data_IF_315574786634
#
_entry.id   IF_315574786634
#
_cell.length_a   1.000
_cell.length_b   1.000
_cell.length_c   1.000
_cell.angle_alpha   90.00
_cell.angle_beta   90.00
_cell.angle_gamma   90.00
#
_symmetry.space_group_name_H-M   'P 1'
#
loop_
_entity.id
_entity.type
_entity.pdbx_description
1 polymer ?
#
# COMPACT_ATOMS: atom_id res chain seq x y z
N UNK A 1 -15.38 40.36 21.73
CA UNK A 1 -16.06 39.19 21.89
C UNK A 1 -14.91 38.04 20.66
N UNK A 2 -15.19 38.41 19.39
CA UNK A 2 -14.77 37.81 17.88
C UNK A 2 -13.33 37.76 17.91
N UNK A 3 -12.42 38.47 18.55
CA UNK A 3 -11.01 38.04 19.10
C UNK A 3 -10.36 37.09 19.87
N UNK A 4 -11.61 36.99 20.84
CA UNK A 4 -11.30 35.56 21.82
C UNK A 4 -11.91 34.42 21.03
N UNK A 5 -12.62 34.08 20.34
CA UNK A 5 -13.05 33.09 19.03
C UNK A 5 -12.01 32.71 18.53
N UNK A 6 -11.32 33.72 17.47
CA UNK A 6 -10.32 33.83 16.37
C UNK A 6 -9.26 33.03 17.02
N UNK A 7 -8.78 33.36 18.47
CA UNK A 7 -7.52 32.98 19.17
C UNK A 7 -8.16 31.55 19.41
N UNK A 8 -9.01 31.41 19.56
CA UNK A 8 -9.79 29.88 20.44
C UNK A 8 -9.78 28.37 19.13
N UNK A 9 -10.20 29.64 18.01
CA UNK A 9 -10.28 28.66 16.71
C UNK A 9 -8.74 28.39 16.24
N UNK A 10 -7.89 29.30 16.34
CA UNK A 10 -6.39 29.02 15.41
C UNK A 10 -5.63 28.25 16.58
N UNK A 11 -5.91 27.88 17.97
CA UNK A 11 -5.99 26.91 18.73
C UNK A 11 -6.15 25.64 18.50
N UNK A 12 -7.56 25.30 17.77
CA UNK A 12 -7.91 24.02 17.64
C UNK A 12 -7.36 23.85 15.82
N UNK A 13 -7.32 24.66 15.10
CA UNK A 13 -6.33 24.43 14.11
C UNK A 13 -4.85 23.97 14.43
N UNK A 14 -4.58 24.59 15.12
CA UNK A 14 -2.65 24.30 15.40
C UNK A 14 -2.67 22.52 16.03
N UNK A 15 -3.99 21.93 16.63
CA UNK A 15 -4.02 21.31 17.64
C UNK A 15 -4.05 19.90 16.39
N UNK A 16 -4.88 20.11 15.79
CA UNK A 16 -5.58 19.55 14.50
C UNK A 16 -4.29 19.24 13.05
N UNK A 17 -3.44 20.29 12.93
CA UNK A 17 -1.75 20.63 12.31
C UNK A 17 -1.17 19.99 12.87
N UNK A 18 -0.88 19.56 14.12
CA UNK A 18 -0.46 18.61 14.92
C UNK A 18 -0.39 17.14 14.80
N UNK A 19 -2.03 17.13 14.68
CA UNK A 19 -2.15 15.45 14.72
C UNK A 19 -1.84 15.07 13.37
N UNK A 20 -2.29 16.14 12.44
CA UNK A 20 -1.84 15.74 10.83
C UNK A 20 -0.52 15.26 11.07
N UNK A 21 0.44 16.36 11.39
CA UNK A 21 1.77 16.00 11.16
C UNK A 21 2.77 15.02 11.99
N UNK A 22 1.74 14.33 12.89
CA UNK A 22 2.12 13.16 13.57
C UNK A 22 1.77 11.97 12.80
N UNK A 23 1.28 11.94 11.64
CA UNK A 23 1.07 11.21 10.60
C UNK A 23 2.27 11.48 9.50
N UNK A 24 2.45 12.35 9.11
CA UNK A 24 3.45 12.19 8.13
C UNK A 24 4.80 11.59 8.36
N UNK A 25 5.54 11.01 9.09
CA UNK A 25 6.70 9.95 9.22
C UNK A 25 6.40 8.28 8.67
N UNK A 26 4.65 8.18 9.54
CA UNK A 26 4.38 7.27 9.00
C UNK A 26 4.04 7.18 7.35
N UNK A 27 3.84 8.11 6.73
CA UNK A 27 3.42 7.71 5.40
C UNK A 27 4.41 8.26 4.52
N UNK A 28 6.02 8.57 5.33
CA UNK A 28 7.28 8.66 4.34
C UNK A 28 7.29 7.73 4.61
N UNK A 29 7.48 6.39 5.56
CA UNK A 29 8.18 4.78 5.59
C UNK A 29 6.63 4.35 4.66
N UNK A 30 5.67 3.82 5.02
CA UNK A 30 4.69 3.87 3.69
C UNK A 30 5.28 3.74 2.04
N UNK A 31 5.85 4.85 1.81
CA UNK A 31 6.52 5.81 0.85
C UNK A 31 7.82 4.75 0.35
N UNK A 32 8.73 4.85 1.13
CA UNK A 32 9.77 3.90 0.99
C UNK A 32 9.70 2.53 0.81
N UNK A 33 8.44 1.86 1.76
CA UNK A 33 8.37 0.40 1.66
C UNK A 33 7.77 0.24 0.28
N UNK A 34 7.01 1.23 -0.47
CA UNK A 34 6.50 1.11 -2.02
C UNK A 34 7.57 1.19 -3.24
N UNK A 35 8.44 1.89 -2.87
CA UNK A 35 10.23 2.10 -3.60
C UNK A 35 10.58 0.93 -2.98
N UNK A 36 11.00 0.10 -1.94
CA UNK A 36 11.48 -1.15 -2.07
C UNK A 36 10.75 -2.45 -2.69
N UNK A 37 9.61 -1.62 -2.53
CA UNK A 37 8.38 -3.33 -3.26
C UNK A 37 9.18 -3.11 -4.69
N UNK A 38 9.05 -1.63 -5.61
CA UNK A 38 9.17 -1.35 -6.65
C UNK A 38 11.08 -1.99 -7.06
N UNK A 39 11.90 -1.93 -6.17
CA UNK A 39 12.87 -2.12 -6.22
C UNK A 39 13.20 -3.78 -6.60
N UNK A 40 12.10 -4.61 -5.73
CA UNK A 40 11.80 -6.08 -4.79
C UNK A 40 11.20 -6.75 -6.67
N UNK A 41 10.69 -6.09 -7.42
CA UNK A 41 9.77 -6.50 -8.42
C UNK A 41 10.34 -6.49 -9.53
N UNK A 42 11.52 -5.64 -9.74
CA UNK A 42 12.42 -5.32 -10.77
C UNK A 42 13.90 -6.19 -10.88
N UNK A 43 13.82 -7.20 -9.81
CA UNK A 43 14.71 -8.40 -9.57
C UNK A 43 14.60 -9.53 -10.64
N UNK A 44 15.43 -10.19 -11.57
CA UNK A 44 15.09 -11.36 -11.97
C UNK A 44 14.30 -12.38 -11.23
N UNK A 45 14.47 -12.52 -9.90
CA UNK A 45 13.77 -13.51 -9.40
C UNK A 45 13.57 -12.54 -7.97
N UNK A 46 11.82 -12.41 -8.20
CA UNK A 46 11.22 -11.95 -7.32
C UNK A 46 10.97 -12.96 -5.74
N UNK A 47 11.56 -12.35 -4.62
CA UNK A 47 11.76 -12.71 -3.18
C UNK A 47 10.15 -12.80 -2.85
N UNK A 48 9.30 -13.47 -2.92
CA UNK A 48 8.20 -13.60 -2.55
C UNK A 48 7.93 -13.60 -1.00
N UNK A 49 8.89 -13.86 -0.50
CA UNK A 49 8.88 -13.91 1.31
C UNK A 49 8.93 -12.38 1.92
N UNK A 50 9.89 -11.75 1.45
CA UNK A 50 10.40 -10.23 1.26
C UNK A 50 9.19 -9.53 1.04
N UNK A 51 8.39 -9.97 -0.01
CA UNK A 51 7.50 -9.06 -0.51
C UNK A 51 6.43 -9.04 0.57
N UNK A 52 6.13 -9.97 1.12
CA UNK A 52 4.93 -10.40 2.10
C UNK A 52 5.51 -9.48 3.02
N UNK A 53 6.57 -9.72 3.72
CA UNK A 53 6.99 -8.95 4.84
C UNK A 53 6.79 -7.50 4.46
N UNK A 54 7.39 -6.47 3.67
CA UNK A 54 6.99 -5.31 3.35
C UNK A 54 5.46 -5.11 3.21
N UNK A 55 4.50 -6.15 3.05
CA UNK A 55 2.97 -5.91 2.94
C UNK A 55 2.53 -5.65 4.16
N UNK A 56 3.23 -7.08 5.31
CA UNK A 56 2.70 -6.76 6.60
C UNK A 56 3.20 -5.32 7.40
N UNK A 57 4.52 -5.07 6.83
CA UNK A 57 4.95 -3.78 7.46
C UNK A 57 4.02 -3.06 7.33
N UNK A 58 3.31 -3.05 6.06
CA UNK A 58 2.42 -1.31 5.53
C UNK A 58 1.53 -1.92 5.96
N UNK A 59 0.52 -2.85 6.51
CA UNK A 59 -0.81 -3.31 7.26
C UNK A 59 -0.60 -2.65 8.71
N UNK A 60 0.98 -2.81 9.18
CA UNK A 60 1.38 -2.35 10.65
C UNK A 60 1.05 -0.70 10.68
N UNK A 61 1.44 -0.15 9.48
CA UNK A 61 1.51 1.26 9.44
C UNK A 61 0.23 1.63 9.23
N UNK A 62 -0.64 1.07 8.34
CA UNK A 62 -1.97 1.58 7.80
C UNK A 62 -2.94 1.49 9.18
N UNK A 63 -2.99 0.39 10.09
CA UNK A 63 -3.20 -0.06 11.52
C UNK A 63 -2.93 1.20 12.79
N UNK A 64 -1.99 2.17 12.51
CA UNK A 64 -1.08 3.23 13.25
C UNK A 64 -1.73 4.15 13.22
N UNK A 65 -1.61 4.33 11.64
CA UNK A 65 -2.68 5.61 10.98
C UNK A 65 -3.88 5.78 11.40
N UNK A 66 -5.21 4.58 11.43
CA UNK A 66 -6.68 4.59 12.25
C UNK A 66 -6.71 5.19 13.31
N UNK A 67 -5.49 4.36 14.16
CA UNK A 67 -5.43 5.01 15.55
C UNK A 67 -5.60 6.56 15.66
N UNK A 68 -4.31 7.21 15.03
CA UNK A 68 -4.23 8.20 15.21
C UNK A 68 -5.35 9.23 14.08
N UNK A 69 -6.12 8.98 13.96
CA UNK A 69 -6.95 9.35 12.79
C UNK A 69 -7.86 9.44 13.68
N UNK A 70 -8.64 8.79 14.91
CA UNK A 70 -9.86 8.88 15.37
C UNK A 70 -9.71 10.22 16.28
N UNK A 71 -8.76 10.53 16.87
CA UNK A 71 -8.68 12.04 17.61
C UNK A 71 -8.58 12.78 16.52
N UNK A 72 -8.23 13.00 15.13
CA UNK A 72 -8.57 13.79 14.48
C UNK A 72 -10.39 14.44 13.92
N UNK A 73 -10.81 12.87 13.75
CA UNK A 73 -11.97 12.97 13.09
C UNK A 73 -12.87 13.64 14.17
N UNK A 74 -12.56 13.70 15.53
CA UNK A 74 -13.54 14.53 16.98
C UNK A 74 -13.29 15.79 16.77
N UNK A 75 -11.77 16.48 16.76
CA UNK A 75 -11.52 17.40 16.28
C UNK A 75 -12.21 18.27 15.32
N UNK A 76 -12.45 17.22 13.70
CA UNK A 76 -12.97 17.87 12.56
C UNK A 76 -14.47 18.30 13.03
N UNK A 77 -15.27 17.40 13.65
CA UNK A 77 -16.86 17.87 14.68
C UNK A 77 -16.82 18.64 15.19
N UNK A 78 -15.70 19.07 16.20
CA UNK A 78 -15.70 20.41 16.93
C UNK A 78 -15.76 21.90 15.65
N UNK A 79 -14.70 21.19 15.25
CA UNK A 79 -14.85 22.76 14.52
C UNK A 79 -15.77 23.04 13.44
N UNK A 80 -16.26 22.21 12.51
CA UNK A 80 -17.88 22.02 11.96
C UNK A 80 -19.00 22.88 12.90
N UNK A 81 -19.08 22.01 13.88
CA UNK A 81 -20.10 22.55 14.95
C UNK A 81 -19.97 23.67 15.47
N UNK A 82 -18.36 24.41 15.89
CA UNK A 82 -17.82 25.60 16.01
C UNK A 82 -18.13 27.19 15.07
N UNK A 83 -18.30 26.34 13.79
CA UNK A 83 -17.90 27.20 12.61
C UNK A 83 -19.43 26.96 11.91
N UNK A 84 -20.21 26.03 12.19
CA UNK A 84 -21.47 26.51 11.82
C UNK A 84 -21.67 25.59 9.91
N UNK A 85 -20.87 25.04 9.67
CA UNK A 85 -20.49 24.54 8.50
C UNK A 85 -21.27 22.94 8.33
N UNK A 86 -21.54 23.16 7.19
CA UNK A 86 -22.08 21.38 6.76
C UNK A 86 -21.14 20.28 7.12
N UNK A 87 -19.72 20.71 6.47
CA UNK A 87 -18.58 19.27 6.45
C UNK A 87 -17.33 20.12 6.57
N UNK A 88 -16.40 19.49 7.09
CA UNK A 88 -14.86 20.27 7.00
C UNK A 88 -13.78 20.16 6.15
N UNK A 89 -13.69 21.78 5.28
CA UNK A 89 -13.54 22.18 4.02
C UNK A 89 -12.37 23.61 4.37
N UNK A 90 -11.11 22.93 4.15
CA UNK A 90 -10.28 23.65 4.46
C UNK A 90 -10.33 25.35 3.51
N UNK A 91 -10.66 25.01 2.48
CA UNK A 91 -11.04 26.39 1.35
C UNK A 91 -11.96 27.04 1.95
N UNK A 92 -13.53 26.38 2.34
CA UNK A 92 -14.04 27.09 3.41
C UNK A 92 -13.85 28.34 4.61
N UNK A 93 -13.11 27.41 5.17
CA UNK A 93 -12.25 27.82 6.47
C UNK A 93 -11.65 28.99 5.94
N UNK A 94 -10.29 28.77 5.50
CA UNK A 94 -9.89 30.24 4.60
C UNK A 94 -10.40 30.89 4.31
N UNK A 95 -11.80 31.45 3.74
CA UNK A 95 -12.50 32.64 3.72
C UNK A 95 -12.81 32.79 4.66
N UNK A 96 -13.14 32.44 5.77
CA UNK A 96 -13.39 32.59 6.81
C UNK A 96 -12.84 32.84 8.22
N UNK A 97 -11.76 32.28 8.29
CA UNK A 97 -10.51 32.64 9.08
C UNK A 97 -9.59 32.36 9.04
N UNK A 98 -8.86 33.42 9.14
CA UNK A 98 -6.92 33.74 9.09
C UNK A 98 -6.08 33.27 10.58
N UNK A 99 -5.00 32.87 9.79
CA UNK A 99 -4.12 32.89 11.18
C UNK A 99 -3.32 31.41 11.36
N UNK A 100 -2.08 31.35 12.34
CA UNK A 100 -1.48 30.68 12.03
C UNK A 100 -1.50 29.40 12.13
N UNK A 101 -2.65 28.67 12.71
CA UNK A 101 -3.40 27.78 12.83
C UNK A 101 -3.75 26.75 10.97
N UNK A 102 -4.53 28.27 10.98
CA UNK A 102 -5.28 27.92 9.23
C UNK A 102 -4.11 27.16 8.46
N UNK A 103 -2.87 28.02 8.67
CA UNK A 103 -2.02 27.87 7.74
C UNK A 103 -0.54 26.73 7.58
N UNK A 104 -0.67 26.40 9.39
CA UNK A 104 -0.08 25.44 10.07
C UNK A 104 -0.74 24.29 8.94
N UNK A 105 -1.84 24.25 9.70
CA UNK A 105 -2.73 23.33 8.99
C UNK A 105 -3.17 22.69 7.02
N UNK A 106 -2.73 23.87 6.69
CA UNK A 106 -3.25 23.70 5.00
C UNK A 106 -1.54 23.47 4.93
N UNK A 107 -0.26 23.67 5.14
CA UNK A 107 1.11 23.06 4.55
C UNK A 107 1.25 21.63 4.94
N UNK A 108 0.99 20.79 6.29
CA UNK A 108 0.43 19.28 6.32
C UNK A 108 -0.14 18.65 6.05
N UNK A 109 -1.68 19.21 5.37
CA UNK A 109 -2.39 18.94 4.54
C UNK A 109 -1.96 18.30 3.21
N UNK A 110 -1.48 19.60 2.53
CA UNK A 110 -1.07 19.84 1.21
C UNK A 110 0.33 18.71 1.19
N UNK A 111 1.40 18.64 2.46
CA UNK A 111 2.61 17.41 2.44
C UNK A 111 2.00 16.33 2.55
N UNK A 112 0.30 15.78 3.08
CA UNK A 112 0.26 14.30 3.30
C UNK A 112 -0.51 14.52 1.73
N UNK A 113 -0.91 15.36 0.84
CA UNK A 113 -1.42 14.98 -0.14
C UNK A 113 -0.07 14.66 -1.05
N UNK A 114 0.52 15.27 -1.25
CA UNK A 114 1.88 14.83 -2.15
C UNK A 114 2.28 13.36 -1.69
N UNK A 115 2.27 13.38 -0.68
CA UNK A 115 3.34 11.62 0.08
C UNK A 115 1.67 10.40 -0.56
N UNK A 116 0.43 10.66 -0.22
CA UNK A 116 -0.39 10.14 -0.93
C UNK A 116 -0.24 9.69 -2.41
N UNK A 117 -0.10 10.76 -3.22
CA UNK A 117 0.02 10.96 -4.13
C UNK A 117 0.91 9.61 -4.68
N UNK A 118 1.90 10.21 -4.35
CA UNK A 118 3.43 9.33 -4.58
C UNK A 118 3.30 8.20 -3.99
N UNK A 119 2.84 7.83 -3.25
CA UNK A 119 2.64 6.04 -2.96
C UNK A 119 1.16 5.74 -3.67
N UNK A 120 0.77 6.13 -4.14
CA UNK A 120 -0.87 5.72 -4.78
C UNK A 120 -0.34 5.36 -6.44
N UNK A 121 0.74 6.29 -6.70
CA UNK A 121 1.59 6.10 -7.91
C UNK A 121 2.78 4.87 -7.92
N UNK A 122 3.23 4.97 -7.41
CA UNK A 122 4.30 4.02 -7.04
C UNK A 122 3.67 2.42 -7.24
N UNK A 123 2.35 2.89 -6.08
CA UNK A 123 1.44 0.93 -5.75
C UNK A 123 0.66 1.13 -7.05
N UNK A 124 0.37 1.41 -8.01
CA UNK A 124 -0.28 1.42 -9.50
C UNK A 124 0.96 0.69 -10.30
N UNK A 125 2.26 1.35 -10.26
CA UNK A 125 3.20 0.22 -10.65
C UNK A 125 3.97 -0.76 -10.07
N UNK A 126 3.79 -1.04 -9.11
CA UNK A 126 3.72 -2.18 -8.66
C UNK A 126 2.82 -2.95 -8.41
N UNK A 127 1.79 -2.67 -8.35
CA UNK A 127 0.94 -3.98 -8.95
C UNK A 127 0.91 -4.19 -10.14
N UNK A 128 1.19 -3.47 -11.18
CA UNK A 128 1.38 -3.80 -12.86
C UNK A 128 2.50 -4.46 -12.71
N UNK A 129 3.57 -4.19 -11.91
CA UNK A 129 4.57 -5.41 -11.92
C UNK A 129 5.02 -6.83 -11.44
N UNK A 130 3.82 -6.72 -10.52
CA UNK A 130 3.69 -8.28 -10.05
C UNK A 130 2.52 -8.74 -10.36
N UNK A 131 1.57 -8.29 -11.42
CA UNK A 131 0.83 -8.66 -12.46
C UNK A 131 1.43 -9.53 -13.71
N UNK A 132 2.73 -8.67 -13.90
CA UNK A 132 3.18 -9.26 -15.14
C UNK A 132 4.09 -10.18 -14.38
N UNK A 133 5.07 -10.33 -13.54
CA UNK A 133 5.52 -11.37 -12.84
C UNK A 133 5.17 -12.60 -12.55
N UNK A 134 3.88 -12.30 -12.27
CA UNK A 134 2.84 -13.94 -12.24
C UNK A 134 2.74 -14.04 -13.54
N UNK A 135 2.33 -13.71 -14.75
CA UNK A 135 2.31 -13.95 -16.20
C UNK A 135 3.19 -14.89 -16.23
N UNK A 136 4.46 -13.99 -16.46
CA UNK A 136 5.75 -15.27 -16.76
C UNK A 136 6.37 -15.83 -16.07
N UNK A 137 5.84 -16.43 -15.09
CA UNK A 137 6.26 -17.45 -13.59
C UNK A 137 5.10 -18.33 -14.72
N UNK A 138 3.58 -17.78 -15.14
CA UNK A 138 2.61 -18.86 -15.17
C UNK A 138 3.02 -19.41 -16.55
N UNK A 139 3.69 -18.61 -17.89
CA UNK A 139 4.34 -19.21 -18.97
C UNK A 139 5.39 -20.23 -18.75
N UNK A 140 6.62 -20.09 -18.04
CA UNK A 140 7.24 -20.95 -17.79
C UNK A 140 7.03 -22.10 -17.35
N UNK A 141 5.88 -22.14 -16.03
CA UNK A 141 5.54 -23.65 -15.97
C UNK A 141 4.89 -24.11 -16.97
N UNK A 142 3.96 -23.81 -18.03
CA UNK A 142 3.22 -24.21 -19.01
C UNK A 142 4.46 -24.89 -19.87
N UNK A 143 5.76 -24.07 -20.31
CA UNK A 143 6.54 -24.19 -21.36
C UNK A 143 7.16 -26.11 -20.48
N UNK A 144 7.59 -25.56 -19.43
CA UNK A 144 8.36 -26.83 -18.68
C UNK A 144 7.05 -28.17 -18.35
N UNK A 145 5.83 -27.82 -18.42
CA UNK A 145 5.11 -29.46 -18.33
C UNK A 145 5.29 -29.69 -19.61
N UNK A 146 4.90 -28.89 -21.16
CA UNK A 146 4.86 -29.03 -22.42
C UNK A 146 6.25 -29.84 -22.49
N UNK A 147 7.56 -29.28 -22.40
CA UNK A 147 9.06 -30.21 -22.53
C UNK A 147 8.51 -31.34 -21.84
N UNK A 148 7.88 -31.28 -20.91
CA UNK A 148 8.02 -32.61 -19.91
C UNK A 148 7.52 -33.46 -21.15
N UNK A 149 5.73 -33.48 -21.16
CA UNK A 149 5.17 -34.07 -22.02
C UNK A 149 5.64 -34.28 -23.22
N UNK A 150 6.35 -33.64 -23.83
CA UNK A 150 7.74 -34.03 -25.61
C UNK A 150 8.26 -35.20 -25.02
N UNK A 151 9.52 -34.58 -23.59
CA UNK A 151 10.10 -35.57 -23.73
C UNK A 151 9.66 -37.09 -23.00
N UNK A 152 8.29 -37.20 -22.43
CA UNK A 152 7.68 -38.24 -22.00
C UNK A 152 7.58 -39.38 -23.36
N UNK A 153 6.96 -38.51 -24.36
CA UNK A 153 6.81 -39.35 -25.76
C UNK A 153 7.79 -39.17 -26.36
N UNK A 154 8.97 -39.14 -26.14
CA UNK A 154 10.15 -39.39 -27.05
C UNK A 154 11.02 -40.31 -26.41
N UNK A 155 10.77 -40.46 -24.98
CA UNK A 155 11.63 -41.85 -24.21
C UNK A 155 10.34 -42.60 -24.14
N UNK A 156 10.07 -43.17 -25.46
CA UNK A 156 9.54 -44.24 -25.50
C UNK A 156 9.25 -45.53 -24.84
N UNK A 157 8.52 -46.18 -24.36
CA UNK A 157 7.98 -47.25 -23.77
C UNK A 157 9.81 -48.28 -23.31
N UNK A 158 9.73 -48.42 -22.24
CA UNK A 158 10.85 -49.46 -21.69
C UNK A 158 10.50 -50.58 -22.82
N UNK A 159 11.58 -51.12 -23.72
CA UNK A 159 10.49 -52.40 -24.56
C UNK A 159 10.74 -53.33 -23.53
N UNK A 160 9.14 -53.98 -22.96
CA UNK A 160 9.42 -55.21 -22.22
C UNK A 160 10.42 -56.28 -22.99
N UNK A 161 11.15 -56.42 -22.07
CA UNK A 161 12.30 -57.23 -22.41
C UNK A 161 11.46 -58.82 -22.05
N UNK A 162 11.61 -59.54 -23.42
CA UNK A 162 10.44 -60.63 -23.23
C UNK A 162 10.94 -61.84 -21.98
N UNK A 163 9.63 -61.91 -20.85
CA UNK A 163 10.22 -62.80 -19.94
C UNK A 163 9.31 -63.80 -20.64
N UNK A 164 9.85 -65.08 -21.08
CA UNK A 164 9.95 -66.74 -21.06
C UNK A 164 9.51 -67.41 -20.01
N UNK A 165 8.26 -67.01 -19.90
CA UNK A 165 7.59 -67.82 -19.40
C UNK A 165 7.75 -69.53 -19.14
N UNK A 166 8.94 -70.08 -18.70
CA UNK A 166 8.78 -71.82 -18.85
C UNK A 166 8.30 -72.47 -17.33
N UNK A 167 6.91 -72.95 -18.02
CA UNK A 167 6.56 -73.76 -17.42
C UNK A 167 7.16 -75.54 -16.87
N UNK A 168 7.24 -75.19 -15.70
CA UNK A 168 7.59 -76.72 -15.74
C UNK A 168 6.69 -77.69 -15.04
N UNK A 169 5.95 -78.31 -15.85
CA UNK A 169 4.99 -79.51 -14.53
C UNK A 169 6.28 -80.65 -14.11
N UNK A 170 6.08 -80.99 -13.26
CA UNK A 170 6.73 -82.25 -12.49
C UNK A 170 5.81 -82.13 -11.38
#
# INVERSE_FOLDING_TARGET
>A
MEILKDSILNHVFQRLAEGYRQQVPYYRQMLEIAQKQAELLQQKEVKMDLLFEYINERQGLIDTLEGLSEGINALKQEIVAALEIQEFNLNRIRERVEGVGVDALTIVIDELGQLLQQIKELDGQNEDALRRAIEQTRQQLQNVQEAKKVQQAYQGEPKADGGAFIDYSK
#
